data_IF_498401685087
#
_entry.id   IF_498401685087
#
_cell.length_a   1.000
_cell.length_b   1.000
_cell.length_c   1.000
_cell.angle_alpha   90.00
_cell.angle_beta   90.00
_cell.angle_gamma   90.00
#
_symmetry.space_group_name_H-M   'P 1'
#
loop_
_entity.id
_entity.type
_entity.pdbx_description
1 polymer ?
#
# COMPACT_ATOMS: atom_id res chain seq x y z
N UNK A 1 -14.69 -6.99 -15.54
CA UNK A 1 -14.88 -7.75 -16.56
C UNK A 1 -16.63 -6.93 -16.83
N UNK A 2 -17.46 -7.01 -15.49
CA UNK A 2 -18.91 -6.42 -15.79
C UNK A 2 -18.68 -4.85 -16.72
N UNK A 3 -17.44 -3.94 -16.05
CA UNK A 3 -17.67 -2.73 -16.84
C UNK A 3 -16.98 -2.15 -18.40
N UNK A 4 -16.18 -3.56 -18.42
CA UNK A 4 -15.07 -3.53 -19.94
C UNK A 4 -15.02 -4.74 -20.23
N UNK A 5 -16.37 -5.08 -21.02
CA UNK A 5 -16.89 -6.85 -21.16
C UNK A 5 -15.85 -7.11 -22.32
N UNK A 6 -15.47 -6.17 -22.94
CA UNK A 6 -14.14 -6.49 -24.53
C UNK A 6 -13.04 -6.12 -24.13
N UNK A 7 -12.23 -5.53 -23.41
CA UNK A 7 -11.19 -5.20 -22.39
C UNK A 7 -10.17 -6.08 -22.01
N UNK A 8 -9.13 -6.62 -23.17
CA UNK A 8 -7.93 -7.44 -22.37
C UNK A 8 -7.47 -6.41 -21.47
N UNK A 9 -7.61 -7.15 -19.70
CA UNK A 9 -7.31 -7.15 -18.96
C UNK A 9 -5.63 -7.91 -18.44
N UNK A 10 -4.83 -7.07 -18.20
CA UNK A 10 -3.98 -7.61 -17.64
C UNK A 10 -3.93 -7.14 -16.07
N UNK A 11 -3.33 -7.81 -14.97
CA UNK A 11 -3.34 -7.15 -13.60
C UNK A 11 -1.84 -7.48 -13.12
N UNK A 12 -1.37 -5.90 -12.92
CA UNK A 12 -0.48 -5.56 -12.38
C UNK A 12 -0.34 -5.84 -11.16
N UNK A 13 0.30 -6.59 -9.94
CA UNK A 13 0.42 -6.52 -8.78
C UNK A 13 1.90 -6.10 -7.81
N UNK A 14 1.05 -4.57 -7.69
CA UNK A 14 2.32 -4.29 -6.89
C UNK A 14 2.43 -4.33 -5.42
N UNK A 15 3.45 -4.79 -4.78
CA UNK A 15 3.92 -5.24 -3.80
C UNK A 15 4.56 -4.11 -2.98
N UNK A 16 4.35 -4.02 -1.59
CA UNK A 16 5.63 -3.39 -0.54
C UNK A 16 5.44 -4.42 0.64
N UNK A 17 6.39 -4.19 1.64
CA UNK A 17 6.39 -4.74 2.70
C UNK A 17 5.24 -4.10 3.49
N UNK A 18 5.29 -5.27 4.40
CA UNK A 18 3.70 -4.35 5.43
C UNK A 18 4.44 -3.36 6.65
N UNK A 19 5.48 -2.91 6.46
CA UNK A 19 5.76 -2.24 7.63
C UNK A 19 5.89 -0.82 7.00
N UNK A 20 6.51 -0.50 5.91
CA UNK A 20 6.27 0.51 5.45
C UNK A 20 5.12 1.34 5.10
N UNK A 21 4.05 -0.26 4.34
CA UNK A 21 2.60 0.23 4.03
C UNK A 21 1.94 0.76 5.15
N UNK A 22 1.94 -0.03 6.65
CA UNK A 22 1.10 0.11 7.33
C UNK A 22 1.22 1.44 8.03
N UNK A 23 3.13 1.92 8.09
CA UNK A 23 3.08 3.45 8.17
C UNK A 23 2.69 4.65 7.43
N UNK A 24 2.72 3.89 5.96
CA UNK A 24 1.95 5.11 5.14
C UNK A 24 0.68 5.31 5.30
N UNK A 25 0.19 4.14 5.23
CA UNK A 25 -1.57 4.37 6.20
C UNK A 25 -1.87 5.02 6.85
N UNK A 26 -0.67 4.95 8.23
CA UNK A 26 -0.85 5.68 9.52
C UNK A 26 -0.85 6.78 9.22
N UNK A 27 0.36 7.70 8.45
CA UNK A 27 0.36 8.78 7.77
C UNK A 27 -1.07 9.35 7.14
N UNK A 28 -1.44 8.23 5.71
CA UNK A 28 -2.88 8.94 5.43
C UNK A 28 -4.03 8.89 6.31
N UNK A 29 -4.19 7.82 7.22
CA UNK A 29 -5.00 8.41 8.33
C UNK A 29 -5.13 9.53 9.02
N UNK A 30 -4.03 9.93 9.83
CA UNK A 30 -3.73 11.14 10.31
C UNK A 30 -3.53 12.17 9.30
N UNK A 31 -3.77 12.55 7.77
CA UNK A 31 -3.66 13.56 7.39
C UNK A 31 -5.17 14.07 7.23
N UNK A 32 -5.43 15.48 6.78
CA UNK A 32 -6.88 15.68 6.49
C UNK A 32 -7.40 15.50 5.23
N UNK A 33 -6.91 14.70 4.49
CA UNK A 33 -8.16 13.82 3.44
C UNK A 33 -7.81 12.26 3.24
N UNK A 34 -7.61 11.85 2.41
CA UNK A 34 -8.07 10.21 1.94
C UNK A 34 -9.88 9.81 2.66
N UNK A 35 -10.66 11.05 3.32
CA UNK A 35 -12.18 10.24 3.19
C UNK A 35 -12.63 9.66 1.69
N UNK A 36 -13.21 8.23 2.53
CA UNK A 36 -13.46 7.38 1.24
C UNK A 36 -15.31 7.52 1.66
N UNK A 37 -15.16 7.16 3.04
CA UNK A 37 -16.77 6.78 3.26
C UNK A 37 -17.19 7.60 4.49
N UNK A 38 -18.44 8.00 4.89
CA UNK A 38 -18.91 8.27 5.43
C UNK A 38 -19.57 7.47 6.37
N UNK A 39 -19.49 7.46 7.79
CA UNK A 39 -19.94 6.63 8.48
C UNK A 39 -21.70 7.46 9.08
N UNK A 40 -22.69 6.73 9.79
CA UNK A 40 -23.36 7.52 10.33
C UNK A 40 -22.99 7.75 12.08
N UNK A 41 -22.71 6.51 12.43
CA UNK A 41 -21.79 6.41 13.40
C UNK A 41 -20.30 6.73 13.55
N UNK A 42 -19.95 7.61 14.49
CA UNK A 42 -18.39 7.88 14.70
C UNK A 42 -17.80 6.80 15.37
N UNK A 43 -16.44 6.83 14.46
CA UNK A 43 -15.78 6.08 14.76
C UNK A 43 -14.67 5.86 16.38
N UNK A 44 -14.44 4.72 17.00
CA UNK A 44 -13.37 4.96 18.13
C UNK A 44 -12.13 4.23 17.81
N UNK A 45 -11.40 4.61 16.74
CA UNK A 45 -9.99 4.37 16.69
C UNK A 45 -9.29 4.33 17.13
N UNK A 46 -8.76 4.12 18.30
CA UNK A 46 -7.65 5.01 19.21
C UNK A 46 -6.48 5.09 18.14
N UNK A 47 -6.17 6.17 18.58
CA UNK A 47 -5.11 6.64 18.10
C UNK A 47 -5.14 7.65 16.75
N UNK A 48 -6.78 7.70 16.09
CA UNK A 48 -7.06 7.97 14.96
C UNK A 48 -8.10 9.00 15.15
N UNK A 49 -9.38 8.67 16.31
CA UNK A 49 -10.29 9.65 16.56
C UNK A 49 -10.10 11.16 17.98
N UNK A 50 -8.88 10.34 18.50
CA UNK A 50 -8.55 11.45 19.33
C UNK A 50 -7.63 12.45 18.91
N UNK A 51 -6.67 12.02 18.05
CA UNK A 51 -5.89 12.97 16.88
C UNK A 51 -6.53 13.94 15.98
N UNK A 52 -7.42 13.00 15.16
CA UNK A 52 -8.22 13.95 14.19
C UNK A 52 -9.69 13.71 14.50
N UNK A 53 -10.55 14.51 15.51
CA UNK A 53 -12.04 14.34 16.51
C UNK A 53 -13.00 14.57 15.16
N UNK A 54 -12.60 15.55 14.28
CA UNK A 54 -13.50 16.09 13.17
C UNK A 54 -13.86 15.72 12.01
N UNK A 55 -12.42 14.20 12.41
CA UNK A 55 -12.73 13.34 10.85
C UNK A 55 -13.80 11.87 11.40
N UNK A 56 -13.55 11.93 12.90
CA UNK A 56 -14.12 10.61 13.13
C UNK A 56 -15.57 10.01 13.11
N UNK A 57 -16.08 10.99 11.71
CA UNK A 57 -17.46 9.80 10.93
C UNK A 57 -16.43 9.15 9.59
N UNK A 58 -15.14 9.41 9.11
CA UNK A 58 -14.89 9.13 7.89
C UNK A 58 -13.87 7.79 8.31
N UNK A 59 -14.45 6.73 7.41
CA UNK A 59 -13.71 5.44 7.08
C UNK A 59 -12.48 6.66 5.54
N UNK A 60 -11.18 6.29 6.17
CA UNK A 60 -10.03 6.40 4.91
C UNK A 60 -9.53 5.00 4.25
N UNK A 61 -9.52 5.38 3.21
CA UNK A 61 -8.99 4.01 2.21
C UNK A 61 -10.37 3.06 1.82
N UNK A 62 -9.39 2.09 1.38
CA UNK A 62 -10.75 0.86 1.27
C UNK A 62 -11.53 0.32 2.60
N UNK A 63 -12.84 -0.58 2.05
CA UNK A 63 -13.19 -0.85 2.51
C UNK A 63 -13.48 -2.19 2.91
N UNK A 64 -12.62 -2.82 3.27
CA UNK A 64 -12.10 -4.14 3.24
C UNK A 64 -13.28 -5.02 4.00
N UNK A 65 -13.13 -6.38 3.82
CA UNK A 65 -14.35 -7.46 4.10
C UNK A 65 -13.86 -6.94 5.88
N UNK A 66 -15.43 -7.48 6.25
CA UNK A 66 -14.95 -7.32 7.85
C UNK A 66 -14.83 -5.87 8.91
N UNK A 67 -14.71 -4.97 8.07
CA UNK A 67 -14.35 -3.57 8.82
C UNK A 67 -14.90 -3.20 10.10
N UNK A 68 -16.07 -3.40 9.86
CA UNK A 68 -16.87 -3.02 11.03
C UNK A 68 -16.08 -3.57 12.31
N UNK A 69 -15.78 -4.71 12.84
CA UNK A 69 -15.07 -5.22 13.70
C UNK A 69 -13.40 -4.22 14.04
N UNK A 70 -12.96 -3.20 13.34
CA UNK A 70 -11.94 -2.63 13.12
C UNK A 70 -12.03 -0.82 13.38
N UNK A 71 -13.53 -0.50 13.85
CA UNK A 71 -14.05 0.78 14.23
C UNK A 71 -13.67 1.08 15.66
N UNK A 72 -13.27 0.46 16.34
CA UNK A 72 -12.82 0.36 17.83
C UNK A 72 -11.70 0.15 18.18
N UNK A 73 -10.54 -0.41 17.43
CA UNK A 73 -9.61 -0.74 17.26
C UNK A 73 -8.21 -0.04 16.99
N UNK A 74 -6.91 -0.42 17.55
CA UNK A 74 -5.75 0.68 17.11
C UNK A 74 -5.81 1.08 16.14
N UNK A 75 -5.37 2.30 15.40
CA UNK A 75 -5.51 2.54 14.03
C UNK A 75 -4.23 2.06 13.16
N UNK A 76 -2.62 1.38 14.33
CA UNK A 76 -1.93 0.26 13.16
C UNK A 76 -3.01 -1.06 13.11
N UNK A 77 -3.85 -1.50 13.66
CA UNK A 77 -4.39 -2.56 13.40
C UNK A 77 -5.18 -2.42 12.27
N UNK A 78 -6.01 -1.10 12.25
CA UNK A 78 -6.51 -0.90 11.27
C UNK A 78 -5.92 -0.59 9.36
N UNK A 79 -4.93 -0.72 9.79
CA UNK A 79 -3.82 -0.01 8.46
C UNK A 79 -3.52 -1.52 7.97
N UNK A 80 -3.03 -2.50 9.28
CA UNK A 80 -2.65 -3.86 8.97
C UNK A 80 -3.35 -4.75 8.13
N UNK A 81 -4.98 -4.65 8.72
CA UNK A 81 -5.94 -5.27 8.09
C UNK A 81 -6.36 -4.93 6.66
N UNK A 82 -6.06 -3.17 6.13
CA UNK A 82 -6.36 -2.86 4.94
C UNK A 82 -5.39 -2.90 3.89
N UNK A 83 -4.02 -3.09 4.65
CA UNK A 83 -2.97 -4.08 3.97
C UNK A 83 -2.87 -5.72 3.80
N UNK A 84 -3.38 -6.49 4.79
CA UNK A 84 -3.58 -8.00 4.06
C UNK A 84 -4.64 -8.26 3.57
N UNK A 85 -5.89 -7.56 3.39
CA UNK A 85 -7.16 -7.58 3.11
C UNK A 85 -7.02 -7.79 1.48
N UNK A 86 -5.88 -6.43 1.08
CA UNK A 86 -5.85 -5.67 -0.02
C UNK A 86 -5.27 -6.80 -1.25
N UNK A 87 -4.30 -7.45 -0.12
CA UNK A 87 -3.57 -8.20 -1.28
C UNK A 87 -3.90 -9.58 -1.25
N UNK A 88 -4.91 -9.90 -0.13
CA UNK A 88 -5.52 -11.51 -0.17
C UNK A 88 -6.34 -11.40 -1.05
N UNK A 89 -7.28 -10.25 -1.52
CA UNK A 89 -8.40 -9.80 -2.85
C UNK A 89 -7.40 -10.09 -4.20
N UNK A 90 -6.07 -9.40 -4.30
CA UNK A 90 -5.52 -9.64 -5.67
C UNK A 90 -5.05 -11.29 -5.68
N UNK A 91 -4.34 -11.42 -4.86
CA UNK A 91 -4.07 -12.91 -4.75
C UNK A 91 -5.20 -13.97 -5.09
N UNK A 92 -6.67 -13.64 -4.77
CA UNK A 92 -7.54 -14.40 -4.84
C UNK A 92 -8.18 -14.35 -6.59
N UNK A 93 -7.98 -12.94 -6.89
CA UNK A 93 -8.38 -13.00 -8.00
C UNK A 93 -7.65 -13.19 -9.10
N UNK A 94 -5.74 -13.18 -8.91
CA UNK A 94 -4.72 -13.83 -9.52
C UNK A 94 -4.24 -12.17 -10.55
N UNK A 95 -2.81 -12.59 -10.35
CA UNK A 95 -2.19 -11.09 -11.04
C UNK A 95 -1.06 -11.84 -12.43
N UNK A 96 -1.29 -11.32 -13.27
CA UNK A 96 -0.53 -11.74 -14.48
C UNK A 96 1.19 -11.39 -13.78
N UNK A 97 1.32 -10.54 -13.47
CA UNK A 97 2.83 -10.14 -13.04
C UNK A 97 2.86 -9.17 -11.53
N UNK A 98 3.83 -9.47 -11.19
CA UNK A 98 4.05 -9.03 -10.14
C UNK A 98 5.60 -7.84 -9.69
N UNK A 99 5.15 -6.65 -9.19
CA UNK A 99 6.20 -5.67 -9.40
C UNK A 99 6.57 -5.43 -7.45
N UNK A 100 7.30 -4.84 -7.10
CA UNK A 100 8.33 -4.36 -5.57
C UNK A 100 8.13 -3.53 -5.97
N UNK A 101 7.68 -2.51 -4.71
CA UNK A 101 8.07 -0.92 -4.57
C UNK A 101 9.33 -0.76 -4.43
N UNK A 102 9.88 -1.59 -3.81
CA UNK A 102 11.61 -1.62 -3.80
C UNK A 102 12.46 -1.61 -4.68
N UNK A 103 11.99 -2.23 -5.67
CA UNK A 103 12.60 -2.21 -7.14
C UNK A 103 12.32 -0.77 -7.67
N UNK A 104 11.20 -0.46 -7.56
CA UNK A 104 10.58 0.81 -8.15
C UNK A 104 11.98 2.22 -7.77
N UNK A 105 11.76 2.26 -6.04
CA UNK A 105 12.91 3.17 -5.26
C UNK A 105 14.37 2.93 -5.04
N UNK A 106 14.75 1.69 -5.82
CA UNK A 106 16.40 1.63 -5.08
C UNK A 106 17.18 2.18 -5.74
N UNK A 107 16.46 3.52 -6.57
CA UNK A 107 17.97 4.09 -7.21
C UNK A 107 17.50 4.35 -9.06
N UNK A 108 17.97 4.85 -9.94
CA UNK A 108 17.69 5.54 -10.92
C UNK A 108 17.86 3.89 -12.15
N UNK A 109 18.99 3.21 -11.52
CA UNK A 109 19.32 1.77 -12.21
C UNK A 109 18.23 0.90 -12.05
N UNK A 110 18.00 0.61 -10.53
CA UNK A 110 17.00 -0.44 -10.34
C UNK A 110 15.14 -0.03 -11.04
N UNK A 111 15.34 1.16 -10.41
CA UNK A 111 13.46 1.57 -11.69
C UNK A 111 13.96 1.39 -13.08
N UNK A 112 14.76 2.19 -13.51
CA UNK A 112 14.81 1.36 -14.74
C UNK A 112 14.54 0.15 -15.48
N UNK A 113 15.36 -0.91 -14.81
CA UNK A 113 15.17 -2.51 -14.93
C UNK A 113 13.74 -2.70 -14.53
N UNK A 114 13.29 -2.07 -12.94
CA UNK A 114 11.99 -2.90 -13.04
C UNK A 114 10.92 -2.04 -14.21
N UNK A 115 11.26 -1.05 -14.37
CA UNK A 115 10.25 -0.56 -15.86
C UNK A 115 10.30 -1.35 -16.74
N UNK A 116 11.65 -1.36 -17.54
CA UNK A 116 11.78 -2.43 -18.23
C UNK A 116 11.18 -3.80 -18.71
N UNK A 117 11.43 -4.59 -17.37
CA UNK A 117 10.90 -5.88 -16.94
C UNK A 117 9.02 -5.65 -17.33
N UNK A 118 8.80 -4.56 -17.01
CA UNK A 118 7.38 -4.26 -16.93
C UNK A 118 6.73 -4.15 -18.55
N UNK A 119 7.54 -3.02 -19.39
CA UNK A 119 7.75 -2.88 -20.56
C UNK A 119 7.63 -4.55 -21.62
N UNK A 120 8.82 -4.91 -21.38
CA UNK A 120 8.80 -6.27 -21.80
C UNK A 120 7.24 -7.10 -21.80
N UNK A 121 6.85 -7.61 -20.42
CA UNK A 121 5.58 -7.63 -19.89
C UNK A 121 4.52 -7.35 -20.49
N UNK A 122 4.18 -6.21 -20.85
CA UNK A 122 3.36 -5.37 -21.52
C UNK A 122 3.69 -5.79 -23.06
N UNK A 123 4.52 -6.53 -23.56
CA UNK A 123 4.97 -5.99 -25.04
C UNK A 123 4.97 -4.86 -25.73
N UNK A 124 5.37 -3.51 -24.88
CA UNK A 124 5.54 -1.89 -25.26
C UNK A 124 7.03 -2.14 -25.58
N UNK A 125 7.82 -1.00 -26.21
CA UNK A 125 8.89 -1.04 -26.22
C UNK A 125 9.20 0.22 -25.13
N UNK A 126 11.02 -0.47 -24.63
CA UNK A 126 11.48 0.43 -23.97
C UNK A 126 12.15 1.64 -24.04
N UNK A 127 11.60 2.71 -24.21
CA UNK A 127 12.11 4.09 -24.77
C UNK A 127 11.68 5.27 -24.79
N UNK A 128 11.87 6.58 -25.59
CA UNK A 128 10.94 7.82 -25.02
C UNK A 128 10.74 8.27 -23.89
N UNK A 129 9.66 8.76 -23.56
CA UNK A 129 9.14 9.32 -22.37
C UNK A 129 9.20 8.16 -21.52
N UNK A 130 8.80 6.46 -21.33
CA UNK A 130 8.99 5.54 -20.61
C UNK A 130 10.24 5.82 -19.69
N UNK A 131 11.12 5.43 -20.91
CA UNK A 131 12.59 5.09 -20.14
C UNK A 131 13.26 6.53 -19.90
N UNK A 132 12.86 8.16 -20.24
CA UNK A 132 12.98 8.99 -19.26
C UNK A 132 12.39 8.69 -17.86
N UNK A 133 10.99 8.46 -18.20
CA UNK A 133 10.39 8.45 -16.35
C UNK A 133 11.03 7.77 -15.66
N UNK A 134 11.70 6.39 -16.22
CA UNK A 134 12.25 5.04 -15.50
C UNK A 134 13.55 6.03 -14.75
N UNK A 135 14.36 6.88 -15.71
CA UNK A 135 15.84 6.68 -15.46
C UNK A 135 15.60 7.88 -14.38
N UNK A 136 15.13 9.00 -14.96
CA UNK A 136 15.38 10.76 -14.36
C UNK A 136 14.49 10.16 -13.27
N UNK A 137 13.19 9.50 -13.15
CA UNK A 137 12.30 9.32 -11.98
C UNK A 137 10.92 10.43 -12.47
N UNK A 138 9.85 10.20 -11.56
CA UNK A 138 8.48 10.88 -11.56
C UNK A 138 8.60 12.03 -9.97
N UNK A 139 8.00 12.99 -10.36
CA UNK A 139 7.80 13.87 -9.19
C UNK A 139 6.80 13.28 -7.96
N UNK A 140 7.42 12.86 -7.54
CA UNK A 140 5.98 12.56 -5.94
C UNK A 140 5.21 13.44 -5.57
N UNK A 141 4.17 13.02 -6.16
CA UNK A 141 2.49 13.34 -6.35
C UNK A 141 1.88 12.72 -4.98
N UNK A 142 1.08 13.55 -4.82
CA UNK A 142 -0.13 13.09 -2.89
C UNK A 142 0.73 12.52 -2.60
N UNK A 143 1.77 13.02 -1.60
CA UNK A 143 2.58 12.56 -1.02
C UNK A 143 2.33 13.17 0.59
N UNK A 144 2.37 12.80 1.93
CA UNK A 144 1.72 13.19 3.17
C UNK A 144 3.25 13.25 3.95
N UNK A 145 4.66 12.77 2.97
CA UNK A 145 5.74 13.19 3.57
C UNK A 145 7.09 12.98 1.99
N UNK A 146 7.81 13.45 2.40
CA UNK A 146 9.25 13.03 1.75
C UNK A 146 9.45 11.73 1.53
N UNK A 147 9.84 10.89 0.36
CA UNK A 147 9.88 9.10 0.42
C UNK A 147 11.32 9.12 1.02
N UNK A 148 11.46 8.59 2.51
CA UNK A 148 12.82 8.27 2.94
C UNK A 148 12.70 6.66 3.35
N UNK A 149 13.81 5.61 3.21
CA UNK A 149 13.81 4.60 3.27
C UNK A 149 13.90 4.33 4.87
N UNK A 150 13.01 3.05 5.23
CA UNK A 150 12.75 2.70 6.77
C UNK A 150 12.19 3.40 8.00
N UNK A 151 11.80 4.38 7.40
CA UNK A 151 10.13 5.37 7.77
C UNK A 151 9.52 4.77 8.88
N UNK A 152 9.35 3.86 8.66
CA UNK A 152 8.28 2.75 9.73
C UNK A 152 9.08 2.55 11.08
N UNK A 153 10.30 2.96 10.66
CA UNK A 153 11.11 2.47 12.18
C UNK A 153 11.16 3.54 13.14
N UNK A 154 10.45 4.55 13.09
CA UNK A 154 10.27 5.30 13.53
C UNK A 154 9.29 5.73 14.32
N UNK A 155 8.28 4.48 14.28
CA UNK A 155 6.73 3.86 14.84
C UNK A 155 7.15 2.28 15.10
N UNK A 156 8.08 1.99 14.86
CA UNK A 156 8.59 0.33 14.80
C UNK A 156 8.07 -0.16 16.40
N UNK A 157 7.51 0.35 17.52
CA UNK A 157 6.87 -0.47 18.02
C UNK A 157 5.29 -0.90 17.83
N UNK A 158 4.86 0.68 17.33
CA UNK A 158 3.30 0.38 16.84
C UNK A 158 3.05 -0.31 15.66
N UNK A 159 3.83 -0.43 14.60
CA UNK A 159 3.77 -1.21 13.39
C UNK A 159 3.93 -2.72 13.92
N UNK A 160 4.97 -3.05 14.62
CA UNK A 160 5.34 -4.42 14.84
C UNK A 160 4.18 -5.10 15.87
N UNK A 161 3.43 -4.26 16.69
CA UNK A 161 2.27 -4.64 17.33
C UNK A 161 1.31 -5.08 16.33
N UNK A 162 1.09 -4.25 15.33
CA UNK A 162 -0.27 -4.39 14.39
C UNK A 162 0.25 -5.55 13.54
N UNK A 163 1.43 -5.93 13.15
CA UNK A 163 1.80 -7.40 12.31
C UNK A 163 1.17 -8.73 12.98
N UNK A 164 0.07 -9.45 12.83
CA UNK A 164 -0.08 -10.18 13.39
C UNK A 164 0.52 -11.60 12.53
N UNK A 165 -0.23 -12.74 13.04
CA UNK A 165 0.45 -14.04 12.04
C UNK A 165 -0.55 -13.94 10.44
N UNK A 166 -1.15 -13.57 11.01
CA UNK A 166 -1.96 -13.79 9.45
C UNK A 166 -1.25 -12.42 8.36
N UNK A 167 -0.49 -11.68 8.77
CA UNK A 167 -0.02 -10.55 8.22
C UNK A 167 1.26 -10.65 7.73
N UNK A 168 1.86 -11.47 8.68
CA UNK A 168 3.12 -12.21 8.73
C UNK A 168 3.36 -13.14 7.45
N UNK A 169 2.59 -14.24 7.79
CA UNK A 169 2.10 -15.36 6.48
C UNK A 169 2.35 -14.70 4.97
N UNK A 170 1.52 -13.78 5.29
CA UNK A 170 0.93 -12.58 4.07
C UNK A 170 2.48 -12.21 3.27
N UNK A 171 2.53 -11.46 4.42
CA UNK A 171 4.50 -10.88 3.78
C UNK A 171 5.12 -11.68 3.52
N UNK A 172 5.38 -13.09 3.76
CA UNK A 172 6.37 -14.24 3.09
C UNK A 172 5.65 -14.68 2.02
N UNK A 173 4.29 -14.58 1.79
CA UNK A 173 3.59 -15.45 0.51
C UNK A 173 3.79 -14.32 -0.78
N UNK A 174 4.13 -12.94 -0.15
CA UNK A 174 4.66 -12.00 -1.21
C UNK A 174 6.47 -11.86 -1.10
N UNK A 175 7.16 -12.33 -0.60
CA UNK A 175 8.58 -12.62 -1.06
C UNK A 175 8.92 -11.20 0.39
N UNK A 176 8.37 -10.98 1.33
CA UNK A 176 8.90 -10.40 1.93
C UNK A 176 9.21 -10.68 3.66
N UNK A 177 9.45 -12.50 3.65
CA UNK A 177 9.79 -13.15 5.08
C UNK A 177 11.22 -12.85 6.08
N UNK A 178 11.72 -11.91 5.58
CA UNK A 178 13.10 -11.66 6.35
C UNK A 178 12.42 -9.86 6.56
N UNK A 179 12.57 -9.42 7.50
CA UNK A 179 12.25 -7.84 8.15
C UNK A 179 13.35 -7.09 8.19
N UNK A 180 14.39 -7.95 8.34
CA UNK A 180 15.98 -6.93 8.49
C UNK A 180 15.65 -6.04 6.85
N UNK A 181 15.59 -6.35 5.72
CA UNK A 181 15.19 -5.98 4.45
C UNK A 181 14.42 -4.68 4.06
N UNK A 182 13.65 -4.82 5.45
CA UNK A 182 12.26 -3.73 5.31
C UNK A 182 13.00 -2.23 5.32
N UNK A 183 12.44 -1.57 3.74
CA UNK A 183 12.77 -0.44 4.37
C UNK A 183 11.48 0.27 3.51
#
# INVERSE_FOLDING_TARGET
>A
RAAFPNARLRVLHLTRNPAASVNGLIDGWLHHGFHAYRLDEPLRIAGYADVRPADRHWWKFDLPPRWTAYTAVALPRVCAHQWWSSHRAVLAHGADHTVRFEDLISGPHGRANAVERVADWLGIPFDGPLKRAATDGIAATVSTAAPCPGRWRAREAEVRSALSADVLAMAERLGYARDDHWI
#
